data_IF_235774849486
#
_entry.id   IF_235774849486
#
_cell.length_a   1.000
_cell.length_b   1.000
_cell.length_c   1.000
_cell.angle_alpha   90.00
_cell.angle_beta   90.00
_cell.angle_gamma   90.00
#
_symmetry.space_group_name_H-M   'P 1'
#
loop_
_entity.id
_entity.type
_entity.pdbx_description
1 polymer ?
#
# COMPACT_ATOMS: atom_id res chain seq x y z
N UNK A 1 -23.97 -2.99 24.51
CA UNK A 1 -22.40 -2.63 23.92
C UNK A 1 -22.28 -2.93 21.87
N UNK A 2 -22.41 -1.24 21.71
CA UNK A 2 -22.43 -1.40 20.50
C UNK A 2 -21.19 -1.43 19.41
N UNK A 3 -21.09 -2.06 18.24
CA UNK A 3 -20.26 -2.66 17.46
C UNK A 3 -20.16 -1.46 16.81
N UNK A 4 -21.12 -0.36 17.02
CA UNK A 4 -20.42 0.85 15.95
C UNK A 4 -19.46 1.86 16.48
N UNK A 5 -18.91 1.68 18.20
CA UNK A 5 -17.99 1.96 18.82
C UNK A 5 -16.35 2.20 18.04
N UNK A 6 -16.31 0.93 17.72
CA UNK A 6 -14.95 0.22 16.60
C UNK A 6 -14.43 1.07 15.37
N UNK A 7 -15.81 1.78 15.09
CA UNK A 7 -15.36 2.58 14.22
C UNK A 7 -14.96 4.43 14.72
N UNK A 8 -14.38 4.44 15.87
CA UNK A 8 -14.28 6.00 16.31
C UNK A 8 -12.79 6.27 16.54
N UNK A 9 -12.23 5.44 16.10
CA UNK A 9 -10.48 6.13 16.56
C UNK A 9 -9.32 5.30 15.58
N UNK A 10 -9.57 6.44 14.68
CA UNK A 10 -8.50 6.73 13.66
C UNK A 10 -8.64 8.00 13.20
N UNK A 11 -8.13 9.02 14.05
CA UNK A 11 -7.60 10.22 13.37
C UNK A 11 -6.05 10.12 12.83
N UNK A 12 -6.36 9.41 11.71
CA UNK A 12 -5.59 9.51 10.78
C UNK A 12 -4.89 11.26 10.07
N UNK A 13 -3.55 11.34 10.95
CA UNK A 13 -2.99 12.76 10.34
C UNK A 13 -2.70 11.57 8.75
N UNK A 14 -2.89 12.18 7.91
CA UNK A 14 -3.26 12.11 6.02
C UNK A 14 -1.56 12.00 5.93
N UNK A 15 -0.66 11.09 6.06
CA UNK A 15 0.23 10.87 5.26
C UNK A 15 -0.34 10.38 3.67
N UNK A 16 0.28 11.42 2.81
CA UNK A 16 -0.30 10.97 1.64
C UNK A 16 -0.08 9.62 0.63
N UNK A 17 -0.89 8.72 0.98
CA UNK A 17 -0.86 7.28 0.46
C UNK A 17 0.07 7.15 -0.72
N UNK A 18 1.47 6.68 -0.04
CA UNK A 18 2.70 6.79 -1.28
C UNK A 18 2.01 5.31 -2.06
N UNK A 19 1.95 4.16 -1.41
CA UNK A 19 1.88 3.15 -2.24
C UNK A 19 0.04 2.70 -2.14
N UNK A 20 -0.51 2.05 -3.12
CA UNK A 20 -1.84 1.52 -2.85
C UNK A 20 -1.88 -0.41 -2.97
N UNK A 21 -0.75 -0.90 -2.12
CA UNK A 21 -0.58 -2.37 -2.14
C UNK A 21 -2.05 -2.99 -1.42
N UNK A 22 -2.70 -2.11 -0.72
CA UNK A 22 -3.51 -2.84 0.08
C UNK A 22 -5.03 -3.02 -0.68
N UNK A 23 -5.11 -2.35 -1.83
CA UNK A 23 -6.07 -2.07 -2.91
C UNK A 23 -5.63 -3.18 -4.02
N UNK A 24 -4.88 -3.48 -4.63
CA UNK A 24 -4.23 -4.18 -5.27
C UNK A 24 -3.91 -5.87 -4.46
N UNK A 25 -3.72 -5.81 -3.19
CA UNK A 25 -4.76 -7.43 -2.86
C UNK A 25 -5.16 -7.89 -3.08
N UNK A 26 -6.34 -6.79 -2.42
CA UNK A 26 -7.72 -7.59 -3.07
C UNK A 26 -8.37 -7.63 -4.04
N UNK A 27 -7.39 -6.60 -5.26
CA UNK A 27 -7.96 -6.56 -6.60
C UNK A 27 -7.87 -8.26 -6.80
N UNK A 28 -6.48 -8.50 -6.96
CA UNK A 28 -5.97 -9.50 -7.06
C UNK A 28 -6.10 -10.93 -6.08
N UNK A 29 -7.04 -10.67 -5.21
CA UNK A 29 -8.02 -11.56 -4.30
C UNK A 29 -6.59 -12.65 -3.13
N UNK A 30 -5.59 -11.65 -2.66
CA UNK A 30 -4.35 -11.93 -1.78
C UNK A 30 -4.49 -12.01 -0.78
N UNK A 31 -4.34 -12.65 0.30
CA UNK A 31 -4.18 -11.86 1.62
C UNK A 31 -2.31 -10.93 2.33
N UNK A 32 -2.78 -10.27 2.96
CA UNK A 32 -1.17 -9.57 3.54
C UNK A 32 -0.30 -10.95 4.41
N UNK A 33 -0.91 -12.15 4.92
CA UNK A 33 -0.74 -12.86 5.10
C UNK A 33 -0.02 -13.88 4.44
N UNK A 34 -0.12 -14.07 3.01
CA UNK A 34 0.15 -15.09 1.82
C UNK A 34 1.52 -14.42 1.82
N UNK A 35 0.91 -12.83 0.91
CA UNK A 35 2.45 -12.10 0.46
C UNK A 35 3.63 -12.29 1.53
N UNK A 36 3.25 -12.06 2.96
CA UNK A 36 4.21 -12.06 3.81
C UNK A 36 4.92 -13.49 3.66
N UNK A 37 3.76 -14.44 3.66
CA UNK A 37 4.29 -16.22 3.23
C UNK A 37 5.67 -16.04 1.99
N UNK A 38 4.85 -15.69 0.67
CA UNK A 38 5.57 -15.28 -0.67
C UNK A 38 7.26 -14.50 -0.42
N UNK A 39 6.90 -13.46 0.71
CA UNK A 39 8.50 -12.21 0.83
C UNK A 39 9.56 -13.29 1.74
N UNK A 40 9.01 -13.95 2.52
CA UNK A 40 9.62 -14.54 3.66
C UNK A 40 9.77 -13.64 4.93
N UNK A 41 8.80 -12.73 5.18
CA UNK A 41 8.87 -11.27 5.82
C UNK A 41 7.40 -11.61 7.09
N UNK A 42 8.01 -10.81 8.41
CA UNK A 42 6.92 -11.11 9.42
C UNK A 42 5.63 -10.22 9.00
N UNK A 43 4.48 -10.62 8.77
CA UNK A 43 2.62 -10.23 8.95
C UNK A 43 2.97 -9.09 8.92
N UNK A 44 3.61 -8.24 9.79
CA UNK A 44 3.70 -6.92 11.08
C UNK A 44 4.00 -6.26 9.65
N UNK A 45 4.70 -6.51 8.49
CA UNK A 45 6.13 -5.70 7.81
C UNK A 45 4.57 -5.26 6.59
N UNK A 46 4.34 -6.36 5.96
CA UNK A 46 2.92 -6.10 4.65
C UNK A 46 2.00 -5.50 5.39
N UNK A 47 1.69 -5.81 6.67
CA UNK A 47 0.17 -4.35 7.57
C UNK A 47 0.71 -3.16 7.17
N UNK A 48 2.14 -3.04 8.02
CA UNK A 48 2.59 -1.09 7.91
C UNK A 48 2.56 -1.03 6.25
N UNK A 49 3.26 -1.48 5.18
CA UNK A 49 3.65 -1.54 4.37
C UNK A 49 1.74 -0.83 3.79
N UNK A 50 0.83 -1.88 4.13
CA UNK A 50 -0.97 -1.63 3.52
C UNK A 50 -1.25 -0.27 4.27
N UNK A 51 -0.58 -0.17 5.31
CA UNK A 51 -1.22 1.18 6.21
C UNK A 51 -0.54 2.35 5.78
N UNK A 52 0.49 2.82 4.75
CA UNK A 52 2.05 3.19 4.42
C UNK A 52 2.50 4.00 5.32
N UNK A 53 2.46 3.36 6.89
CA UNK A 53 3.58 3.31 7.90
C UNK A 53 4.58 3.16 7.62
N UNK A 54 4.97 2.67 6.77
CA UNK A 54 6.50 2.19 6.34
C UNK A 54 6.22 1.75 4.78
N UNK A 55 7.30 1.74 4.21
CA UNK A 55 7.64 1.61 2.03
C UNK A 55 8.33 -0.01 2.53
N UNK A 56 8.24 -0.76 1.59
CA UNK A 56 8.86 -1.57 1.07
C UNK A 56 10.57 -0.59 0.03
N UNK A 57 11.42 -1.30 0.37
CA UNK A 57 12.59 -1.34 -0.33
C UNK A 57 12.38 -1.68 -1.79
N UNK A 58 13.21 -1.30 -2.77
CA UNK A 58 12.94 -1.48 -3.92
C UNK A 58 13.26 -3.06 -4.44
N UNK A 59 13.85 -3.51 -3.76
CA UNK A 59 14.11 -5.10 -3.81
C UNK A 59 12.53 -5.73 -3.67
N UNK A 60 11.93 -5.42 -2.73
CA UNK A 60 10.74 -6.00 -2.16
C UNK A 60 9.37 -5.41 -3.39
N UNK A 61 9.58 -4.23 -3.76
CA UNK A 61 8.75 -3.80 -4.71
C UNK A 61 8.61 -4.52 -5.79
N UNK A 62 10.20 -4.43 -6.15
CA UNK A 62 9.84 -5.63 -7.11
C UNK A 62 9.46 -6.67 -7.60
N UNK A 63 9.99 -7.76 -5.67
CA UNK A 63 8.88 -8.83 -6.11
C UNK A 63 7.58 -8.88 -5.80
N UNK A 64 7.25 -7.90 -5.01
CA UNK A 64 5.20 -7.66 -5.19
C UNK A 64 4.63 -7.45 -6.47
N UNK A 65 5.26 -7.07 -7.45
CA UNK A 65 5.00 -6.43 -8.40
C UNK A 65 4.98 -7.74 -9.70
N UNK A 66 5.85 -9.12 -9.33
CA UNK A 66 6.13 -9.78 -9.99
C UNK A 66 4.77 -11.13 -9.19
N UNK A 67 4.82 -10.91 -7.94
CA UNK A 67 4.01 -12.29 -7.23
C UNK A 67 2.38 -11.71 -7.47
N UNK A 68 2.28 -10.23 -7.51
CA UNK A 68 0.89 -9.80 -8.16
C UNK A 68 0.56 -10.06 -9.91
N UNK A 69 1.92 -10.09 -10.80
CA UNK A 69 1.56 -9.74 -11.54
C UNK A 69 1.30 -8.64 -12.33
N UNK A 70 1.35 -7.70 -12.14
CA UNK A 70 1.47 -6.08 -12.19
C UNK A 70 2.31 -5.82 -12.41
N UNK A 71 2.07 -4.17 -13.14
CA UNK A 71 3.36 -3.45 -13.45
C UNK A 71 3.67 -2.54 -12.11
N UNK A 72 4.87 -2.56 -12.06
CA UNK A 72 5.25 -1.67 -10.63
C UNK A 72 4.88 -0.34 -10.23
N UNK A 73 4.40 0.09 -11.31
CA UNK A 73 3.18 1.80 -11.79
C UNK A 73 2.25 1.79 -10.43
N UNK A 74 1.90 0.09 -11.10
CA UNK A 74 0.45 -0.17 -10.21
C UNK A 74 0.60 0.24 -8.82
N UNK A 75 1.78 -0.02 -8.02
CA UNK A 75 1.97 -0.36 -6.41
C UNK A 75 2.28 1.17 -5.97
N UNK A 76 1.82 2.61 -7.51
CA UNK A 76 1.71 4.02 -6.51
C UNK A 76 0.65 4.87 -6.83
N UNK A 77 0.14 5.35 -5.87
CA UNK A 77 -0.83 6.39 -6.02
C UNK A 77 -0.44 7.43 -6.69
N UNK A 78 0.24 7.77 -7.12
CA UNK A 78 0.22 9.26 -7.85
C UNK A 78 1.25 8.82 -8.87
N UNK A 79 0.73 9.63 -10.07
CA UNK A 79 1.59 10.16 -11.35
C UNK A 79 2.78 10.83 -11.79
N UNK A 80 3.62 10.90 -12.07
CA UNK A 80 4.68 11.69 -12.16
C UNK A 80 4.14 12.91 -12.90
N UNK A 81 3.52 12.44 -14.03
CA UNK A 81 3.14 13.94 -14.76
C UNK A 81 1.68 14.76 -14.17
N UNK A 82 1.43 13.64 -13.17
CA UNK A 82 0.06 15.42 -12.50
C UNK A 82 0.87 15.63 -11.35
N UNK A 83 2.09 15.13 -10.89
CA UNK A 83 3.00 16.05 -9.57
C UNK A 83 3.35 17.02 -10.10
N UNK A 84 4.24 17.35 -11.53
CA UNK A 84 4.54 18.62 -12.15
C UNK A 84 3.52 19.31 -12.52
N UNK A 85 2.57 18.86 -12.92
CA UNK A 85 1.46 20.09 -13.48
C UNK A 85 0.91 20.85 -11.99
N UNK A 86 1.14 19.68 -10.79
CA UNK A 86 0.38 20.70 -9.64
C UNK A 86 1.37 21.57 -9.36
N UNK A 87 2.79 21.51 -10.02
CA UNK A 87 3.74 22.77 -9.28
C UNK A 87 3.83 23.94 -9.66
N UNK A 88 3.16 23.65 -11.53
CA UNK A 88 3.34 24.87 -12.30
C UNK A 88 1.97 25.57 -12.10
N UNK A 89 1.41 25.62 -11.25
CA UNK A 89 0.31 26.00 -10.98
C UNK A 89 -0.03 27.09 -9.64
N UNK A 90 1.44 27.24 -9.25
CA UNK A 90 1.48 27.77 -7.76
C UNK A 90 2.24 29.08 -8.19
#
# INVERSE_FOLDING_TARGET
>A
MNLFHYFCAIKLKEMEDINRLKVLLVEKKRTSKWLAEQLGVNPTTVSKWCTNSSQPDLSNLLRIADLLDVDIRELFVREYKRHLLSQETK
#
